data_IF_937138558380
#
_entry.id   IF_937138558380
#
_cell.length_a   1.000
_cell.length_b   1.000
_cell.length_c   1.000
_cell.angle_alpha   90.00
_cell.angle_beta   90.00
_cell.angle_gamma   90.00
#
_symmetry.space_group_name_H-M   'P 1'
#
loop_
_entity.id
_entity.type
_entity.pdbx_description
1 polymer ?
#
# COMPACT_ATOMS: atom_id res chain seq x y z
N UNK A 1 -1.63 19.36 2.86
CA UNK A 1 -2.11 18.53 1.59
C UNK A 1 -1.59 17.21 1.86
N UNK A 2 -0.53 16.95 2.35
CA UNK A 2 0.22 15.56 1.95
C UNK A 2 -0.38 14.35 2.76
N UNK A 3 -1.63 14.78 4.18
CA UNK A 3 -2.38 13.69 4.30
C UNK A 3 -2.91 13.15 3.28
N UNK A 4 -3.93 13.84 2.01
CA UNK A 4 -5.20 12.83 1.16
C UNK A 4 -4.22 12.48 0.49
N UNK A 5 -2.69 12.45 0.09
CA UNK A 5 -1.73 11.53 -0.48
C UNK A 5 -1.54 10.36 0.02
N UNK A 6 -1.44 10.48 1.24
CA UNK A 6 -0.81 9.80 1.98
C UNK A 6 -2.05 8.07 2.73
N UNK A 7 -3.85 8.92 3.01
CA UNK A 7 -4.62 8.13 2.68
C UNK A 7 -4.89 7.38 1.15
N UNK A 8 -4.64 7.79 -0.04
CA UNK A 8 -4.91 7.84 -1.38
C UNK A 8 -3.57 6.57 -1.57
N UNK A 9 -2.41 6.45 -0.64
CA UNK A 9 -1.40 5.36 -0.65
C UNK A 9 -1.72 4.47 0.43
N UNK A 10 -2.54 4.46 1.34
CA UNK A 10 -3.11 3.47 2.30
C UNK A 10 -4.06 2.75 1.26
N UNK A 11 -4.94 3.44 0.99
CA UNK A 11 -5.84 2.65 -0.20
C UNK A 11 -4.99 1.85 -1.45
N UNK A 12 -4.15 2.32 -2.19
CA UNK A 12 -3.52 1.78 -3.44
C UNK A 12 -3.17 0.33 -2.24
N UNK A 13 -2.10 0.15 -0.98
CA UNK A 13 -1.62 -0.86 -0.32
C UNK A 13 -2.98 -1.67 0.31
N UNK A 14 -4.11 -1.17 0.83
CA UNK A 14 -5.10 -1.94 0.62
C UNK A 14 -5.95 -2.90 0.10
N UNK A 15 -6.39 -1.75 -0.91
CA UNK A 15 -6.87 -2.76 -2.10
C UNK A 15 -6.37 -3.01 -3.71
N UNK A 16 -5.33 -2.60 -3.57
CA UNK A 16 -4.94 -3.10 -5.07
C UNK A 16 -3.57 -3.86 -5.09
N UNK A 17 -3.78 -4.73 -4.42
CA UNK A 17 -3.12 -5.72 -4.47
C UNK A 17 -3.74 -7.39 -4.56
N UNK A 18 -3.11 -8.03 -5.44
CA UNK A 18 -4.09 -9.42 -5.17
C UNK A 18 -3.22 -10.57 -4.68
N UNK A 19 -3.65 -11.39 -3.80
CA UNK A 19 -2.75 -12.81 -3.40
C UNK A 19 -2.92 -13.43 -4.66
N UNK A 20 -2.22 -13.81 -5.03
CA UNK A 20 -2.18 -14.89 -6.19
C UNK A 20 -0.98 -16.41 -5.29
N UNK A 21 -1.10 -17.41 -5.24
CA UNK A 21 -0.33 -18.50 -4.32
C UNK A 21 -0.35 -17.85 -2.60
N UNK A 22 1.20 -17.83 -3.31
CA UNK A 22 1.87 -16.82 -1.71
C UNK A 22 2.71 -15.55 -1.91
N UNK A 23 1.89 -15.10 -3.16
CA UNK A 23 2.65 -13.61 -3.28
C UNK A 23 1.66 -12.58 -3.91
N UNK A 24 1.74 -11.26 -3.33
CA UNK A 24 0.83 -10.25 -3.53
C UNK A 24 1.51 -9.73 -5.07
N UNK A 25 0.93 -9.56 -5.27
CA UNK A 25 0.90 -9.16 -7.06
C UNK A 25 0.36 -7.41 -6.85
N UNK A 26 0.76 -6.53 -7.41
CA UNK A 26 0.25 -5.07 -7.89
C UNK A 26 -0.39 -5.19 -9.06
N UNK A 27 -2.10 -4.66 -8.67
CA UNK A 27 -3.01 -4.77 -9.64
C UNK A 27 -2.74 -3.33 -9.92
N UNK A 28 -2.60 -2.51 -10.95
CA UNK A 28 -2.52 -1.45 -11.75
C UNK A 28 -3.96 -1.60 -12.31
N UNK A 29 -4.67 -2.46 -12.82
CA UNK A 29 -5.76 -1.64 -12.85
C UNK A 29 -6.88 -1.18 -12.09
N UNK A 30 -6.71 -1.85 -10.74
CA UNK A 30 -7.17 -1.35 -9.88
C UNK A 30 -6.61 0.01 -9.31
N UNK A 31 -5.19 0.11 -9.23
CA UNK A 31 -4.92 1.25 -9.10
C UNK A 31 -5.26 3.17 -10.44
N UNK A 32 -5.59 2.55 -11.29
CA UNK A 32 -5.83 3.61 -12.44
C UNK A 32 -7.35 3.60 -11.79
N UNK A 33 -8.38 2.62 -11.66
CA UNK A 33 -9.56 3.16 -11.31
C UNK A 33 -9.87 3.75 -10.16
N UNK A 34 -8.65 3.36 -9.30
CA UNK A 34 -8.95 3.99 -7.83
C UNK A 34 -8.74 5.61 -7.80
N UNK A 35 -7.51 6.15 -8.65
CA UNK A 35 -6.63 7.14 -9.01
C UNK A 35 -7.87 7.95 -9.81
N UNK A 36 -8.46 7.67 -10.57
CA UNK A 36 -9.37 7.94 -11.68
C UNK A 36 -10.37 8.51 -11.15
N UNK A 37 -11.02 7.59 -10.14
CA UNK A 37 -12.23 7.89 -9.05
C UNK A 37 -11.49 9.14 -8.28
N UNK A 38 -11.10 9.11 -7.50
CA UNK A 38 -10.45 10.25 -6.67
C UNK A 38 -9.92 11.88 -7.58
N UNK A 39 -9.74 11.45 -9.03
CA UNK A 39 -9.20 12.92 -9.66
C UNK A 39 -10.96 13.44 -9.76
N UNK A 40 -11.38 12.70 -9.94
CA UNK A 40 -13.33 13.09 -10.25
C UNK A 40 -13.64 13.76 -9.54
N UNK A 41 -13.54 14.32 -8.10
CA UNK A 41 -13.63 14.75 -7.23
C UNK A 41 -12.28 15.78 -6.81
N UNK A 42 -11.12 15.32 -6.43
CA UNK A 42 -9.74 16.46 -6.45
C UNK A 42 -8.77 15.92 -7.66
N UNK A 43 -8.63 16.89 -7.94
CA UNK A 43 -6.93 16.55 -8.87
C UNK A 43 -6.35 16.88 -8.32
N UNK A 44 -5.23 15.99 -8.61
CA UNK A 44 -3.76 15.61 -8.08
C UNK A 44 -2.87 16.18 -8.73
N UNK A 45 -1.92 17.45 -8.19
CA UNK A 45 -1.05 17.86 -8.76
C UNK A 45 0.20 16.85 -9.19
N UNK A 46 1.01 17.61 -9.88
CA UNK A 46 2.40 17.26 -10.42
C UNK A 46 2.91 16.70 -8.56
N UNK A 47 3.44 17.41 -8.21
CA UNK A 47 4.09 17.45 -6.27
C UNK A 47 3.11 16.27 -6.10
N UNK A 48 2.32 15.96 -5.83
CA UNK A 48 1.52 14.92 -5.50
C UNK A 48 1.70 13.81 -6.19
N UNK A 49 1.44 13.50 -7.62
CA UNK A 49 2.20 12.26 -8.21
C UNK A 49 3.15 11.97 -8.28
N UNK A 50 4.41 12.94 -7.52
CA UNK A 50 5.65 12.82 -7.73
C UNK A 50 5.96 12.26 -6.07
N UNK A 51 4.98 12.50 -5.08
CA UNK A 51 4.75 12.06 -3.60
C UNK A 51 4.46 10.73 -3.47
N UNK A 52 4.04 10.01 -4.28
CA UNK A 52 3.23 8.89 -4.18
C UNK A 52 4.07 7.64 -3.91
N UNK A 53 4.76 7.51 -4.48
CA UNK A 53 6.01 6.28 -4.15
C UNK A 53 6.43 6.02 -2.80
N UNK A 54 7.00 7.53 -2.37
CA UNK A 54 7.20 7.30 -1.08
C UNK A 54 6.03 7.45 -0.36
N UNK A 55 5.11 7.69 -0.44
CA UNK A 55 4.15 7.63 0.66
C UNK A 55 3.95 6.03 0.59
N UNK A 56 3.31 5.38 -0.70
CA UNK A 56 3.55 3.93 -0.69
C UNK A 56 4.13 2.88 -0.04
N UNK A 57 5.72 3.51 0.17
CA UNK A 57 6.69 2.63 0.69
C UNK A 57 6.28 3.09 2.28
N UNK A 58 6.13 4.28 2.60
CA UNK A 58 5.85 4.75 4.24
C UNK A 58 4.58 3.84 4.89
N UNK A 59 3.46 4.22 3.64
CA UNK A 59 2.17 3.47 4.12
C UNK A 59 2.56 1.57 4.40
N UNK A 60 3.03 0.99 3.49
CA UNK A 60 3.62 -0.35 4.07
C UNK A 60 4.68 -0.64 4.94
N UNK A 61 5.34 0.08 5.21
CA UNK A 61 6.26 -0.10 6.27
C UNK A 61 5.91 0.22 7.60
N UNK A 62 4.77 0.95 7.75
CA UNK A 62 4.02 1.07 8.56
C UNK A 62 3.36 -0.03 9.44
N UNK A 63 2.22 -0.63 8.86
CA UNK A 63 1.98 -1.71 8.74
C UNK A 63 2.71 -3.13 8.47
N UNK A 64 3.88 -2.66 8.25
CA UNK A 64 4.88 -4.21 8.50
C UNK A 64 5.25 -3.81 9.85
N UNK A 65 5.50 -3.06 10.44
CA UNK A 65 6.00 -2.51 11.92
C UNK A 65 4.90 -3.05 12.85
N UNK A 66 3.69 -2.47 12.41
CA UNK A 66 2.42 -2.80 13.47
C UNK A 66 2.36 -4.06 13.36
N UNK A 67 1.97 -5.03 12.23
CA UNK A 67 2.05 -6.34 12.09
C UNK A 67 2.79 -6.75 12.60
N UNK A 68 4.42 -6.62 12.75
CA UNK A 68 5.19 -7.49 13.25
C UNK A 68 5.34 -7.51 15.00
N UNK A 69 4.96 -6.02 15.52
CA UNK A 69 4.76 -6.16 16.63
C UNK A 69 3.71 -6.94 17.56
N UNK A 70 2.67 -6.87 16.61
CA UNK A 70 1.25 -7.82 16.74
C UNK A 70 1.52 -9.10 16.98
N UNK A 71 2.59 -9.53 15.96
CA UNK A 71 3.00 -11.44 15.52
C UNK A 71 4.19 -11.65 16.88
N UNK A 72 4.83 -10.51 17.46
CA UNK A 72 5.94 -11.27 17.84
C UNK A 72 5.29 -11.02 19.69
N UNK A 73 4.23 -9.93 19.92
CA UNK A 73 4.06 -10.04 21.25
C UNK A 73 2.53 -10.51 21.86
N UNK A 74 1.21 -10.68 20.77
CA UNK A 74 0.46 -11.45 20.93
C UNK A 74 0.55 -12.95 21.69
N UNK A 75 0.20 -13.37 22.79
CA UNK A 75 -0.35 -14.11 23.36
C UNK A 75 -0.88 -15.33 22.57
N UNK A 76 0.12 -16.66 22.19
CA UNK A 76 -0.80 -17.75 22.08
C UNK A 76 -1.83 -18.09 22.05
N UNK A 77 -2.43 -17.89 23.34
CA UNK A 77 -3.76 -18.19 23.86
C UNK A 77 -4.82 -17.09 23.32
N UNK A 78 -4.54 -15.76 22.93
CA UNK A 78 -5.13 -14.95 22.42
C UNK A 78 -6.09 -15.29 21.24
N UNK A 79 -7.71 -15.00 21.37
CA UNK A 79 -8.68 -15.40 20.47
C UNK A 79 -8.50 -14.74 18.81
N UNK A 80 -7.59 -14.26 18.95
CA UNK A 80 -7.56 -12.97 17.73
C UNK A 80 -6.38 -13.60 16.81
N UNK A 81 -6.99 -13.38 15.53
CA UNK A 81 -6.07 -14.25 14.19
C UNK A 81 -4.87 -12.99 13.63
N UNK A 82 -4.07 -13.13 14.31
CA UNK A 82 -3.06 -12.78 14.13
C UNK A 82 -2.72 -12.85 12.91
N UNK A 83 -1.86 -11.31 11.96
CA UNK A 83 -2.09 -11.11 10.44
C UNK A 83 -0.69 -11.28 9.99
N UNK A 84 0.05 -11.98 8.71
CA UNK A 84 0.86 -12.18 8.95
C UNK A 84 1.66 -10.99 8.18
N UNK A 85 3.10 -10.60 8.67
CA UNK A 85 3.73 -9.63 8.29
C UNK A 85 3.88 -9.59 7.27
N UNK A 86 4.48 -11.03 6.90
CA UNK A 86 5.05 -11.05 4.91
C UNK A 86 3.99 -10.15 4.05
N UNK A 87 3.17 -10.29 4.03
CA UNK A 87 1.96 -9.45 2.70
C UNK A 87 2.51 -7.78 2.80
N UNK A 88 3.25 -7.41 3.98
CA UNK A 88 3.41 -5.60 3.85
C UNK A 88 4.68 -5.70 3.65
N UNK A 89 5.69 -6.41 4.18
CA UNK A 89 6.79 -6.97 3.35
C UNK A 89 7.40 -6.85 2.09
N UNK A 90 6.15 -8.00 1.15
CA UNK A 90 6.38 -8.38 -0.26
C UNK A 90 5.48 -6.36 -0.66
N UNK A 91 4.69 -6.02 -0.06
CA UNK A 91 3.95 -4.71 -0.61
C UNK A 91 5.40 -3.73 -1.11
N UNK A 92 5.74 -3.78 0.28
CA UNK A 92 6.73 -2.70 0.23
C UNK A 92 7.94 -3.10 -0.54
N UNK A 93 8.48 -4.17 -0.60
CA UNK A 93 9.54 -4.85 -1.94
C UNK A 93 9.09 -3.91 -3.21
N UNK A 94 7.65 -4.05 -3.75
CA UNK A 94 7.39 -4.14 -5.03
C UNK A 94 6.85 -2.42 -5.07
N UNK A 95 6.90 -2.22 -3.61
CA UNK A 95 7.10 0.08 -4.18
C UNK A 95 8.67 0.00 -4.24
N UNK A 96 9.61 -0.45 -3.85
CA UNK A 96 10.63 -0.18 -3.73
C UNK A 96 11.33 -0.49 -5.22
N UNK A 97 10.45 -1.28 -6.17
CA UNK A 97 10.98 -1.39 -7.41
C UNK A 97 10.18 -0.83 -8.47
N UNK A 98 9.53 0.28 -8.28
CA UNK A 98 8.61 1.17 -8.68
C UNK A 98 9.43 2.61 -8.52
N UNK A 99 9.85 3.42 -9.47
CA UNK A 99 10.48 4.74 -9.36
C UNK A 99 9.47 5.45 -9.47
N UNK A 100 8.56 5.94 -10.47
CA UNK A 100 7.39 7.46 -10.60
C UNK A 100 6.63 6.46 -10.90
N UNK A 101 5.35 7.74 -10.99
CA UNK A 101 4.32 7.47 -10.88
C UNK A 101 3.46 7.04 -12.14
N UNK A 102 4.04 6.86 -13.29
CA UNK A 102 3.64 5.67 -14.35
C UNK A 102 3.28 4.65 -14.18
N UNK A 103 4.79 3.82 -13.10
CA UNK A 103 4.59 2.51 -13.10
C UNK A 103 4.19 1.73 -12.42
N UNK A 104 3.04 2.86 -11.58
CA UNK A 104 1.62 2.47 -11.02
C UNK A 104 0.34 2.06 -11.52
N UNK A 105 0.71 2.63 -13.02
CA UNK A 105 -0.45 2.56 -14.09
C UNK A 105 -0.14 1.66 -15.14
N UNK A 106 0.94 1.64 -15.24
CA UNK A 106 1.55 0.78 -17.02
C UNK A 106 2.09 -0.26 -16.19
#
# INVERSE_FOLDING_TARGET
NDYFMYELAICINALCFDKKRSKFKIDKLKIKNLIKGYESIKKISLKEKKSLNILCRGAALRYLLTRLYDYSNTPKTALIKIKDPNEYYQKLITHNSLVSYKDYLI
#
